data_IF_710909009657
#
_entry.id   IF_710909009657
#
_cell.length_a   1.000
_cell.length_b   1.000
_cell.length_c   1.000
_cell.angle_alpha   90.00
_cell.angle_beta   90.00
_cell.angle_gamma   90.00
#
_symmetry.space_group_name_H-M   'P 1'
#
loop_
_entity.id
_entity.type
_entity.pdbx_description
1 polymer ?
#
# COMPACT_ATOMS: atom_id res chain seq x y z
N UNK A 1 2.46 -2.31 1.41
CA UNK A 1 3.71 -2.71 1.02
C UNK A 1 4.17 -1.54 0.20
N UNK A 2 5.43 -1.22 0.46
CA UNK A 2 6.46 -0.16 0.09
C UNK A 2 7.33 -0.71 -0.92
N UNK A 3 7.57 -0.11 -1.92
CA UNK A 3 8.73 -0.73 -2.90
C UNK A 3 9.58 0.11 -3.57
N UNK A 4 10.52 0.24 -3.52
CA UNK A 4 11.85 0.90 -4.32
C UNK A 4 13.32 0.81 -4.13
N UNK A 5 13.76 1.47 -4.03
CA UNK A 5 15.63 1.43 -3.70
C UNK A 5 15.95 1.77 -1.84
N UNK A 6 16.61 0.50 -1.43
CA UNK A 6 16.72 0.44 0.19
C UNK A 6 17.93 1.32 0.03
N UNK A 7 18.34 1.76 1.62
CA UNK A 7 19.16 2.86 1.57
C UNK A 7 20.30 1.74 1.74
N UNK A 8 21.61 2.78 1.08
CA UNK A 8 22.46 2.63 1.13
C UNK A 8 23.86 3.41 1.91
N UNK A 9 24.93 3.03 2.47
CA UNK A 9 25.59 4.19 3.06
C UNK A 9 26.17 5.63 2.43
N UNK A 10 25.93 5.41 0.79
CA UNK A 10 25.67 6.92 0.32
C UNK A 10 24.50 7.05 -0.10
N UNK A 11 23.47 6.46 0.21
CA UNK A 11 22.00 7.03 -0.66
C UNK A 11 20.93 6.61 0.67
N UNK A 12 20.17 7.75 0.61
CA UNK A 12 18.87 7.50 1.42
C UNK A 12 17.80 6.55 1.01
N UNK A 13 17.21 5.80 1.28
CA UNK A 13 16.18 4.88 0.82
C UNK A 13 15.07 5.63 0.32
N UNK A 14 14.37 4.69 -1.11
CA UNK A 14 13.70 5.28 -1.55
C UNK A 14 12.47 5.05 -2.06
N UNK A 15 11.46 5.04 -1.55
CA UNK A 15 9.99 4.31 -1.85
C UNK A 15 9.47 4.90 -3.29
N UNK A 16 9.35 4.41 -4.20
CA UNK A 16 8.17 4.51 -5.51
C UNK A 16 7.48 3.86 -6.20
N UNK A 17 6.89 3.04 -5.17
CA UNK A 17 5.65 2.51 -5.22
C UNK A 17 5.11 1.79 -4.46
N UNK A 18 3.97 1.51 -4.34
CA UNK A 18 3.02 1.05 -3.29
C UNK A 18 1.77 0.13 -3.60
N UNK A 19 1.28 -0.94 -2.81
CA UNK A 19 0.52 -2.31 -2.63
C UNK A 19 -0.31 -2.39 -1.46
N UNK A 20 -1.61 -2.74 -1.72
CA UNK A 20 -2.29 -3.15 -0.30
C UNK A 20 -2.38 -4.27 -0.29
N UNK A 21 -1.82 -5.30 0.77
CA UNK A 21 -1.72 -6.52 1.22
C UNK A 21 -3.63 -6.99 1.19
N UNK A 22 -3.96 -8.12 0.51
CA UNK A 22 -4.85 -8.35 0.52
C UNK A 22 -5.19 -10.12 1.19
N UNK A 23 -3.56 -10.45 1.31
CA UNK A 23 -3.86 -11.67 2.14
C UNK A 23 -2.88 -12.92 1.27
N UNK A 24 -2.53 -14.42 2.10
CA UNK A 24 -2.27 -15.38 0.55
C UNK A 24 -1.17 -15.15 0.20
N UNK A 25 0.02 -14.02 0.29
CA UNK A 25 0.68 -13.38 -0.25
C UNK A 25 0.74 -12.75 -1.31
N UNK A 26 -0.50 -12.20 -1.21
CA UNK A 26 -0.74 -11.27 -2.72
C UNK A 26 -1.27 -9.67 -2.17
N UNK A 27 -0.95 -9.22 -3.43
CA UNK A 27 -1.22 -7.86 -3.00
C UNK A 27 -1.80 -6.95 -4.39
N UNK A 28 -2.75 -6.25 -4.03
CA UNK A 28 -3.30 -5.21 -4.76
C UNK A 28 -2.65 -4.02 -5.36
N UNK A 29 -2.32 -3.32 -6.54
CA UNK A 29 -1.50 -2.24 -6.45
C UNK A 29 -1.70 -1.94 -8.43
N UNK A 30 -1.81 -0.45 -8.57
CA UNK A 30 -1.68 -0.12 -9.77
C UNK A 30 -0.30 0.32 -10.45
N UNK A 31 0.17 0.16 -11.43
CA UNK A 31 1.31 0.73 -12.33
C UNK A 31 1.14 0.39 -13.34
N UNK A 32 0.54 1.61 -14.25
CA UNK A 32 -0.34 2.01 -15.47
C UNK A 32 -2.04 1.17 -15.42
N UNK A 33 -2.11 -0.02 -14.60
CA UNK A 33 -3.41 -0.50 -14.57
C UNK A 33 -3.37 -1.58 -13.77
N UNK A 34 -4.48 -1.69 -12.73
CA UNK A 34 -4.38 -2.49 -11.87
C UNK A 34 -4.55 -3.61 -11.84
N UNK A 35 -3.67 -4.26 -11.13
CA UNK A 35 -3.31 -5.91 -10.88
C UNK A 35 -3.61 -6.18 -9.37
N UNK A 36 -3.60 -8.01 -9.34
CA UNK A 36 -2.99 -8.26 -8.07
C UNK A 36 -2.29 -9.11 -8.43
N UNK A 37 -0.67 -8.99 -7.40
CA UNK A 37 0.60 -9.92 -7.68
C UNK A 37 0.76 -10.56 -6.54
N UNK A 38 1.72 -11.97 -6.83
CA UNK A 38 2.26 -12.55 -5.36
C UNK A 38 3.69 -12.23 -4.99
N UNK A 39 3.79 -12.08 -3.70
CA UNK A 39 5.33 -12.13 -3.00
C UNK A 39 5.72 -13.88 -3.19
N UNK A 40 4.94 -14.63 -3.41
CA UNK A 40 5.49 -15.81 -3.29
C UNK A 40 5.86 -16.37 -4.49
N UNK A 41 7.73 -16.58 -4.96
CA UNK A 41 8.26 -17.27 -6.28
C UNK A 41 7.34 -18.25 -7.16
N UNK A 42 6.56 -19.07 -6.25
CA UNK A 42 5.71 -19.93 -6.79
C UNK A 42 4.55 -20.08 -7.31
N UNK A 43 3.91 -18.81 -7.11
CA UNK A 43 2.88 -18.30 -7.66
C UNK A 43 2.38 -17.85 -9.59
N UNK A 44 1.58 -18.08 -9.76
CA UNK A 44 1.46 -17.73 -11.41
C UNK A 44 1.54 -16.27 -11.51
N UNK A 45 1.26 -15.80 -10.61
CA UNK A 45 0.98 -13.92 -10.48
C UNK A 45 2.18 -13.56 -9.68
N UNK A 46 2.95 -14.33 -9.58
CA UNK A 46 4.67 -13.31 -8.91
C UNK A 46 4.79 -12.43 -9.79
N UNK A 47 5.66 -11.43 -9.07
CA UNK A 47 5.85 -10.26 -9.28
C UNK A 47 7.51 -10.38 -8.70
N UNK A 48 8.59 -10.83 -9.41
CA UNK A 48 9.93 -10.87 -9.36
C UNK A 48 10.50 -9.41 -9.27
N UNK A 49 9.92 -8.29 -10.16
CA UNK A 49 10.20 -6.96 -10.18
C UNK A 49 9.95 -6.61 -8.94
N UNK A 50 8.97 -6.31 -8.53
CA UNK A 50 8.26 -5.75 -6.86
C UNK A 50 8.28 -6.42 -6.14
N UNK A 51 9.21 -7.76 -6.01
CA UNK A 51 9.81 -8.75 -4.79
C UNK A 51 11.28 -8.22 -4.45
N UNK A 52 11.89 -8.19 -5.85
CA UNK A 52 13.55 -7.26 -5.60
C UNK A 52 13.48 -5.81 -5.36
N UNK A 53 12.46 -5.53 -4.64
CA UNK A 53 12.00 -3.71 -4.72
C UNK A 53 11.33 -4.24 -3.38
N UNK A 54 11.52 -4.91 -2.41
CA UNK A 54 10.41 -4.88 -1.39
C UNK A 54 11.01 -4.08 -0.55
N UNK A 55 10.76 -3.10 0.35
CA UNK A 55 11.34 -2.36 1.38
C UNK A 55 10.86 -2.59 3.01
N UNK A 56 9.53 -2.14 2.86
CA UNK A 56 8.55 -2.77 3.98
C UNK A 56 7.15 -2.66 3.98
N UNK A 57 6.88 -2.93 5.18
CA UNK A 57 5.05 -3.29 5.30
C UNK A 57 4.82 -1.88 6.19
N UNK A 58 3.68 -1.18 6.46
CA UNK A 58 2.70 -0.31 7.51
C UNK A 58 1.50 -0.87 7.43
N UNK A 59 1.46 -1.50 8.90
CA UNK A 59 -0.21 -1.12 9.31
C UNK A 59 -0.55 0.16 9.75
N UNK A 60 -1.92 0.38 9.00
CA UNK A 60 -2.81 1.66 9.31
C UNK A 60 -3.67 1.48 10.13
N UNK A 61 -3.55 2.05 11.54
CA UNK A 61 -4.49 1.40 12.27
C UNK A 61 -5.66 2.81 12.68
N UNK A 62 -5.16 3.50 12.44
CA UNK A 62 -6.07 5.21 12.66
C UNK A 62 -5.84 5.94 13.70
N UNK A 63 -4.83 5.93 14.17
CA UNK A 63 -4.11 6.58 15.24
C UNK A 63 -3.06 7.30 14.69
N UNK A 64 -2.44 6.85 13.70
CA UNK A 64 -1.13 7.81 13.00
C UNK A 64 -1.46 9.30 13.07
N UNK A 65 -0.53 10.25 13.22
CA UNK A 65 -0.59 11.70 13.03
C UNK A 65 -0.39 11.46 11.24
N UNK A 66 -1.36 12.66 10.95
CA UNK A 66 -1.64 12.56 9.13
C UNK A 66 -2.52 12.45 8.89
N UNK A 67 -3.37 10.71 9.49
CA UNK A 67 -4.50 10.30 9.09
C UNK A 67 -5.62 10.47 9.72
N UNK A 68 -6.52 11.56 8.95
CA UNK A 68 -7.65 11.69 9.17
C UNK A 68 -8.86 11.11 9.14
N UNK A 69 -9.32 10.84 9.85
CA UNK A 69 -10.70 10.31 9.60
C UNK A 69 -12.49 10.89 9.43
N UNK A 70 -12.54 10.65 7.73
CA UNK A 70 -13.34 11.76 7.38
C UNK A 70 -14.48 12.06 8.85
N UNK A 71 -15.42 10.96 8.26
CA UNK A 71 -16.38 11.26 9.87
C UNK A 71 -16.37 11.50 10.90
N UNK A 72 -15.04 12.03 10.99
CA UNK A 72 -15.01 13.24 12.72
C UNK A 72 -14.16 14.70 11.79
N UNK A 73 -13.88 14.40 10.60
CA UNK A 73 -13.53 16.02 10.03
C UNK A 73 -15.19 16.72 9.57
N UNK A 74 -15.04 17.76 9.70
CA UNK A 74 -15.64 19.06 9.21
C UNK A 74 -16.23 19.10 7.94
N UNK A 75 -15.39 18.48 6.63
CA UNK A 75 -15.94 18.22 5.93
C UNK A 75 -17.08 17.38 5.48
N UNK A 76 -16.78 16.35 5.99
CA UNK A 76 -17.84 14.81 6.44
C UNK A 76 -19.15 14.71 7.24
N UNK A 77 -19.00 15.96 8.49
CA UNK A 77 -19.57 15.42 9.18
C UNK A 77 -21.04 16.20 8.65
N UNK A 78 -21.79 16.68 7.73
CA UNK A 78 -22.76 16.89 7.35
C UNK A 78 -23.45 15.90 5.82
N UNK A 79 -22.78 14.91 5.46
CA UNK A 79 -23.45 14.32 4.92
C UNK A 79 -24.49 13.18 5.62
N UNK A 80 -25.93 13.69 5.20
CA UNK A 80 -26.50 12.34 5.64
C UNK A 80 -26.08 11.27 4.39
N UNK A 81 -26.18 9.94 5.12
CA UNK A 81 -26.49 8.76 4.10
C UNK A 81 -27.84 8.79 4.24
N UNK A 82 -28.94 8.29 3.03
CA UNK A 82 -29.75 8.30 3.09
C UNK A 82 -29.92 7.08 4.04
N UNK A 83 -31.24 7.42 4.74
CA UNK A 83 -31.58 6.15 5.36
C UNK A 83 -32.53 4.69 4.65
N UNK A 84 -31.69 3.29 4.78
CA UNK A 84 -32.58 2.49 3.92
C UNK A 84 -33.86 1.91 4.71
#
# INVERSE_FOLDING_TARGET
LFFGRAATDSTRERVVHVGMWIGEGRYIHSSGRVRINSMDPQAEDFSEYNRNRYLRSKRLLGTEKGLALLKKDGLFSRIRLPEN
#
